data_IF_443420623416
#
_entry.id   IF_443420623416
#
_cell.length_a   1.000
_cell.length_b   1.000
_cell.length_c   1.000
_cell.angle_alpha   90.00
_cell.angle_beta   90.00
_cell.angle_gamma   90.00
#
_symmetry.space_group_name_H-M   'P 1'
#
loop_
_entity.id
_entity.type
_entity.pdbx_description
1 polymer ?
#
# COMPACT_ATOMS: atom_id res chain seq x y z
N UNK A 1 -27.17 -43.96 -6.85
CA UNK A 1 -27.11 -42.56 -7.77
C UNK A 1 -26.84 -41.44 -6.96
N UNK A 2 -27.86 -41.16 -5.87
CA UNK A 2 -27.94 -39.46 -5.15
C UNK A 2 -26.49 -39.62 -4.42
N UNK A 3 -25.51 -40.92 -4.04
CA UNK A 3 -24.31 -40.64 -3.05
C UNK A 3 -22.92 -39.90 -3.82
N UNK A 4 -23.17 -39.99 -5.10
CA UNK A 4 -22.12 -39.81 -6.19
C UNK A 4 -22.23 -38.31 -6.05
N UNK A 5 -23.74 -37.70 -6.32
CA UNK A 5 -24.03 -36.34 -6.86
C UNK A 5 -23.75 -35.75 -5.50
N UNK A 6 -24.27 -36.06 -4.21
CA UNK A 6 -23.58 -35.39 -3.08
C UNK A 6 -22.08 -34.85 -3.27
N UNK A 7 -21.33 -36.02 -3.22
CA UNK A 7 -19.70 -36.14 -3.16
C UNK A 7 -19.63 -35.14 -4.32
N UNK A 8 -19.98 -34.91 -5.60
CA UNK A 8 -19.71 -34.03 -6.46
C UNK A 8 -19.91 -32.56 -6.21
N UNK A 9 -20.66 -32.67 -5.74
CA UNK A 9 -21.50 -31.10 -4.97
C UNK A 9 -20.03 -30.93 -3.78
N UNK A 10 -20.03 -31.34 -2.96
CA UNK A 10 -18.91 -31.67 -2.21
C UNK A 10 -17.37 -30.92 -2.69
N UNK A 11 -17.29 -31.91 -3.85
CA UNK A 11 -15.79 -31.27 -4.51
C UNK A 11 -15.63 -29.87 -5.16
N UNK A 12 -16.82 -29.59 -5.78
CA UNK A 12 -17.28 -28.34 -6.18
C UNK A 12 -16.96 -27.61 -5.36
N UNK A 13 -17.86 -27.25 -3.89
CA UNK A 13 -17.16 -26.48 -3.19
C UNK A 13 -16.63 -25.98 -2.28
N UNK A 14 -15.44 -27.02 -2.15
CA UNK A 14 -14.05 -27.22 -1.84
C UNK A 14 -13.25 -26.79 -2.66
N UNK A 15 -13.50 -26.82 -3.99
CA UNK A 15 -12.76 -25.84 -5.08
C UNK A 15 -13.05 -24.70 -5.23
N UNK A 16 -14.20 -23.97 -4.55
CA UNK A 16 -14.76 -23.25 -4.49
C UNK A 16 -14.23 -21.97 -3.65
N UNK A 17 -13.93 -22.87 -2.53
CA UNK A 17 -13.37 -22.31 -1.07
C UNK A 17 -12.20 -22.33 -1.10
N UNK A 18 -11.37 -23.42 -2.12
CA UNK A 18 -9.42 -23.16 -2.12
C UNK A 18 -8.83 -21.69 -3.07
N UNK A 19 -10.25 -21.37 -4.56
CA UNK A 19 -9.86 -20.26 -5.04
C UNK A 19 -9.77 -19.07 -4.01
N UNK A 20 -10.20 -19.09 -2.90
CA UNK A 20 -10.33 -17.55 -2.23
C UNK A 20 -8.88 -17.67 -0.84
N UNK A 21 -7.99 -18.22 -2.18
CA UNK A 21 -6.83 -17.81 -0.83
C UNK A 21 -6.70 -16.50 -0.61
N UNK A 22 -6.46 -15.37 0.59
CA UNK A 22 -6.40 -14.27 0.85
C UNK A 22 -4.80 -14.21 0.32
N UNK A 23 -4.65 -13.17 -1.21
CA UNK A 23 -3.39 -13.01 -1.53
C UNK A 23 -3.03 -11.93 -0.62
N UNK A 24 -2.21 -12.19 0.11
CA UNK A 24 -0.91 -11.62 0.66
C UNK A 24 -0.48 -10.53 0.02
N UNK A 25 -0.16 -9.39 0.30
CA UNK A 25 0.60 -8.62 0.21
C UNK A 25 2.07 -9.08 -0.64
N UNK A 26 2.68 -9.01 -1.60
CA UNK A 26 3.55 -9.41 -2.36
C UNK A 26 5.07 -8.25 -1.96
N UNK A 27 4.38 -7.01 -1.04
CA UNK A 27 5.65 -6.35 -1.06
C UNK A 27 6.52 -6.42 -0.15
N UNK A 28 8.09 -6.72 -0.84
CA UNK A 28 9.48 -7.19 0.25
C UNK A 28 9.87 -6.20 0.68
N UNK A 29 10.58 -4.91 -0.58
CA UNK A 29 10.94 -3.85 -0.03
C UNK A 29 9.92 -2.61 -1.19
N UNK A 30 10.14 -1.49 -0.40
CA UNK A 30 10.44 -0.39 -0.84
C UNK A 30 10.96 0.69 -0.53
N UNK A 31 11.66 1.31 -1.84
CA UNK A 31 12.57 2.10 -2.41
C UNK A 31 11.65 3.32 -2.85
N UNK A 32 12.76 4.49 -1.91
CA UNK A 32 12.07 5.85 -2.66
C UNK A 32 13.24 6.97 -2.97
N UNK A 33 13.13 7.37 -3.83
CA UNK A 33 14.13 8.51 -4.39
C UNK A 33 13.32 9.38 -4.79
N UNK A 34 14.16 11.08 -4.65
CA UNK A 34 13.63 12.05 -5.05
C UNK A 34 14.50 12.50 -6.39
N UNK A 35 13.85 12.78 -7.42
CA UNK A 35 14.57 13.34 -9.15
C UNK A 35 14.31 15.18 -8.85
N UNK A 36 13.93 15.56 -7.68
CA UNK A 36 13.55 17.22 -7.53
C UNK A 36 14.72 17.82 -7.88
N UNK A 37 14.96 18.85 -7.56
CA UNK A 37 16.41 19.94 -7.49
C UNK A 37 17.10 20.02 -6.06
N UNK A 38 18.17 19.13 -6.59
CA UNK A 38 18.93 19.25 -4.93
C UNK A 38 18.93 20.79 -4.30
N UNK A 39 18.99 21.79 -5.29
CA UNK A 39 18.86 23.23 -4.49
C UNK A 39 17.45 23.97 -4.13
N UNK A 40 16.38 22.88 -3.88
CA UNK A 40 15.40 23.09 -2.95
C UNK A 40 15.06 22.81 -1.77
N UNK A 41 14.74 23.62 -1.46
CA UNK A 41 15.19 23.54 0.45
C UNK A 41 13.74 22.94 0.72
N UNK A 42 13.14 21.82 0.24
CA UNK A 42 11.91 20.93 0.64
C UNK A 42 12.05 19.80 1.05
N UNK A 43 11.19 19.07 2.09
CA UNK A 43 11.23 17.95 2.35
C UNK A 43 9.68 17.53 2.05
N UNK A 44 9.51 16.53 1.64
CA UNK A 44 8.24 15.52 1.12
C UNK A 44 8.17 15.04 2.11
N UNK A 45 7.11 13.84 1.93
CA UNK A 45 6.79 13.23 2.71
C UNK A 45 5.82 12.10 2.05
N UNK A 46 6.39 10.42 2.32
CA UNK A 46 5.93 9.20 1.61
C UNK A 46 5.11 8.43 2.62
N UNK A 47 3.70 8.05 2.38
CA UNK A 47 3.53 7.27 3.53
C UNK A 47 2.98 5.95 2.82
N UNK A 48 3.25 4.50 3.36
CA UNK A 48 3.50 3.41 2.81
C UNK A 48 2.51 2.76 3.93
N UNK A 49 0.89 2.42 3.42
CA UNK A 49 -0.11 2.15 4.41
C UNK A 49 -0.15 0.65 3.83
N UNK A 50 0.24 -0.34 5.07
CA UNK A 50 -0.32 -1.63 4.92
C UNK A 50 -1.91 -2.17 5.69
N UNK A 51 -2.98 -2.40 4.97
CA UNK A 51 -4.23 -2.63 5.69
C UNK A 51 -4.71 -4.27 5.46
N UNK A 52 -5.06 -5.31 6.93
CA UNK A 52 -4.76 -6.15 7.43
C UNK A 52 -6.40 -6.51 7.44
N UNK A 53 -7.32 -5.49 7.45
CA UNK A 53 -8.64 -5.61 7.84
C UNK A 53 -9.98 -4.92 6.47
N UNK A 54 -10.40 -5.93 6.19
CA UNK A 54 -11.46 -5.78 5.10
C UNK A 54 -12.57 -3.98 5.10
N UNK A 55 -13.01 -4.16 6.71
CA UNK A 55 -13.48 -2.92 7.28
C UNK A 55 -12.60 -1.67 6.89
N UNK A 56 -11.59 -1.99 6.75
CA UNK A 56 -10.97 -0.29 6.48
C UNK A 56 -10.88 0.37 5.06
N UNK A 57 -10.77 -1.20 4.11
CA UNK A 57 -10.69 -0.39 2.66
C UNK A 57 -12.27 -0.01 2.62
N UNK A 58 -12.98 -0.05 3.37
CA UNK A 58 -14.52 0.73 3.18
C UNK A 58 -14.72 2.08 3.22
N UNK A 59 -13.62 2.01 4.20
CA UNK A 59 -14.10 4.40 4.23
C UNK A 59 -11.92 4.26 4.09
N UNK A 60 -11.28 3.72 3.19
CA UNK A 60 -9.97 4.44 3.22
C UNK A 60 -9.85 5.49 2.33
N UNK A 61 -8.87 6.74 2.31
CA UNK A 61 -9.47 8.00 1.90
C UNK A 61 -9.08 7.42 0.25
N UNK A 62 -9.93 8.14 -0.46
CA UNK A 62 -9.82 8.58 -1.77
C UNK A 62 -8.48 9.23 -2.41
N UNK A 63 -8.40 10.39 -1.61
CA UNK A 63 -7.57 11.53 -2.25
C UNK A 63 -6.78 11.57 -1.06
N UNK A 64 -5.01 12.44 -1.68
CA UNK A 64 -4.56 12.88 -1.07
C UNK A 64 -4.79 13.73 0.23
N UNK A 65 -5.55 14.17 0.19
CA UNK A 65 -6.07 15.69 0.94
C UNK A 65 -6.60 14.80 1.91
N UNK A 66 -8.00 13.90 1.77
CA UNK A 66 -8.55 13.50 2.52
C UNK A 66 -7.84 12.01 3.41
N UNK A 67 -6.35 11.63 3.17
CA UNK A 67 -5.38 11.01 3.87
C UNK A 67 -4.59 11.98 4.68
N UNK A 68 -3.67 12.73 4.06
CA UNK A 68 -2.98 14.20 5.10
C UNK A 68 -3.95 14.58 6.12
N UNK A 69 -4.87 15.25 5.77
CA UNK A 69 -5.92 15.80 6.90
C UNK A 69 -6.63 14.90 7.61
N UNK A 70 -6.78 13.67 7.27
CA UNK A 70 -7.55 12.90 8.49
C UNK A 70 -6.41 11.65 8.89
N UNK A 71 -5.29 11.93 8.65
CA UNK A 71 -4.09 10.49 9.34
C UNK A 71 -3.66 10.74 10.21
N UNK A 72 -4.05 11.72 11.17
CA UNK A 72 -3.78 11.31 12.74
C UNK A 72 -5.07 11.04 13.42
N UNK A 73 -5.99 10.99 12.45
CA UNK A 73 -7.16 10.37 13.53
C UNK A 73 -7.35 8.78 12.58
N UNK A 74 -6.70 8.43 11.55
CA UNK A 74 -7.04 7.57 10.85
C UNK A 74 -5.96 6.57 11.70
N UNK A 75 -4.71 6.77 12.42
CA UNK A 75 -3.50 5.85 12.62
C UNK A 75 -4.10 5.82 14.58
N UNK A 76 -4.98 7.14 14.56
CA UNK A 76 -5.64 6.57 16.23
C UNK A 76 -6.50 5.28 16.12
N UNK A 77 -7.76 5.68 15.29
CA UNK A 77 -8.80 4.92 15.18
C UNK A 77 -8.40 3.35 14.74
N UNK A 78 -7.35 3.30 14.14
CA UNK A 78 -6.95 2.11 13.18
C UNK A 78 -6.63 0.64 14.33
N UNK A 79 -5.66 0.98 14.74
CA UNK A 79 -5.61 -0.02 15.79
C UNK A 79 -4.20 -0.75 15.14
N UNK A 80 -4.66 -2.39 15.74
CA UNK A 80 -3.86 -3.31 14.80
C UNK A 80 -4.81 -3.43 13.24
N UNK A 81 -5.12 -2.72 12.82
CA UNK A 81 -6.12 -3.34 11.56
C UNK A 81 -4.90 -2.66 10.50
N UNK A 82 -4.30 -1.84 10.52
CA UNK A 82 -3.48 -1.33 9.51
C UNK A 82 -2.20 -0.78 10.18
N UNK A 83 -0.64 -0.97 9.59
CA UNK A 83 0.43 0.17 9.74
C UNK A 83 0.35 1.20 8.56
N UNK A 84 1.52 2.32 8.95
CA UNK A 84 1.44 2.99 8.41
C UNK A 84 3.30 3.44 8.54
N UNK A 85 3.72 3.67 7.79
CA UNK A 85 4.84 3.91 7.67
C UNK A 85 5.33 5.17 6.90
N UNK A 86 6.00 5.86 7.64
CA UNK A 86 5.62 7.38 7.02
C UNK A 86 7.53 7.86 6.76
N UNK A 87 7.56 8.12 5.73
CA UNK A 87 9.03 8.34 4.89
C UNK A 87 9.31 10.22 4.72
N UNK A 88 10.02 10.73 5.35
CA UNK A 88 10.38 11.89 4.81
C UNK A 88 11.55 12.09 4.43
N UNK A 89 11.47 13.02 2.82
CA UNK A 89 12.59 12.74 2.23
C UNK A 89 12.68 14.21 1.48
N UNK A 90 14.16 14.69 1.52
CA UNK A 90 14.72 15.70 1.52
C UNK A 90 14.66 15.92 0.55
N UNK A 91 14.32 16.73 -0.88
CA UNK A 91 14.84 17.21 -1.99
C UNK A 91 16.56 16.92 -1.97
N UNK A 92 16.56 16.29 -3.23
CA UNK A 92 18.66 16.25 -3.12
C UNK A 92 18.95 15.14 -2.57
N UNK A 93 18.50 14.92 -2.05
CA UNK A 93 19.51 13.23 -1.04
C UNK A 93 19.63 12.27 -1.99
N UNK A 94 19.94 11.53 -1.52
CA UNK A 94 20.27 9.85 -2.17
C UNK A 94 19.19 8.87 -1.40
N UNK A 95 18.27 8.72 -2.55
CA UNK A 95 17.64 7.73 -1.78
C UNK A 95 17.31 6.61 -0.46
N UNK A 96 16.03 6.60 0.56
CA UNK A 96 15.61 5.97 1.25
C UNK A 96 15.45 4.31 0.97
N UNK A 97 15.64 3.72 1.72
CA UNK A 97 15.43 2.56 2.24
C UNK A 97 14.25 2.22 2.77
N UNK A 98 13.07 2.29 3.17
CA UNK A 98 11.73 2.33 4.16
C UNK A 98 11.80 0.82 5.14
N UNK A 99 11.70 0.86 6.13
CA UNK A 99 11.85 -0.05 7.07
C UNK A 99 9.89 -0.39 7.67
N UNK A 100 10.01 -1.79 6.55
CA UNK A 100 8.73 -2.21 6.42
C UNK A 100 7.80 -2.74 7.72
N UNK A 101 6.81 -2.90 8.16
CA UNK A 101 6.50 -3.68 8.95
C UNK A 101 6.64 -5.32 8.79
N UNK A 102 6.64 -6.46 9.90
CA UNK A 102 7.63 -7.52 9.92
C UNK A 102 6.29 -8.28 9.22
N UNK A 103 4.75 -7.92 9.64
CA UNK A 103 3.79 -8.78 9.31
C UNK A 103 2.83 -8.18 8.13
N UNK A 104 3.98 -7.21 7.32
CA UNK A 104 3.68 -6.68 6.02
C UNK A 104 3.49 -8.13 4.90
N UNK A 105 3.52 -9.17 5.12
CA UNK A 105 2.78 -10.42 3.99
C UNK A 105 1.58 -10.65 4.49
N UNK A 106 1.15 -10.20 5.59
CA UNK A 106 -0.14 -9.93 5.71
C UNK A 106 -1.74 -9.53 5.50
N UNK A 107 -1.13 -8.00 4.87
CA UNK A 107 -1.44 -7.11 4.21
C UNK A 107 -2.50 -7.77 3.47
N UNK A 108 -3.94 -7.06 3.14
CA UNK A 108 -4.68 -7.51 2.20
C UNK A 108 -4.41 -6.47 1.14
N UNK A 109 -3.96 -5.21 1.46
CA UNK A 109 -3.60 -3.93 0.77
C UNK A 109 -2.58 -3.28 1.21
N UNK A 110 -1.42 -2.77 0.02
CA UNK A 110 -0.58 -1.79 0.20
C UNK A 110 -0.91 -0.57 -0.25
N UNK A 111 -1.01 0.52 0.28
CA UNK A 111 -1.37 1.71 -0.73
C UNK A 111 0.58 2.87 -0.44
N UNK A 112 0.47 3.77 -1.23
CA UNK A 112 1.26 4.66 -1.38
C UNK A 112 0.95 5.76 -1.73
N UNK A 113 0.82 7.37 -0.44
CA UNK A 113 0.43 8.29 -0.77
C UNK A 113 1.62 9.05 -1.02
N UNK A 114 1.78 10.16 -1.82
CA UNK A 114 2.85 11.23 -1.88
C UNK A 114 2.56 12.55 -1.54
N UNK A 115 2.83 13.02 -0.72
CA UNK A 115 2.23 14.72 -0.18
C UNK A 115 2.63 15.80 -1.22
N UNK A 116 3.56 15.35 -1.83
CA UNK A 116 3.73 16.39 -3.41
C UNK A 116 2.62 15.77 -4.88
N UNK A 117 1.82 14.75 -4.50
CA UNK A 117 1.26 14.43 -5.28
C UNK A 117 -0.11 16.08 -5.33
N UNK A 118 -0.84 16.24 -6.42
CA UNK A 118 -1.85 16.95 -6.53
C UNK A 118 -2.89 16.42 -5.64
N UNK A 119 -3.92 18.07 -4.66
CA UNK A 119 -4.81 17.18 -3.79
C UNK A 119 -5.80 15.64 -4.00
N UNK A 120 -6.24 15.64 -5.58
CA UNK A 120 -7.33 15.48 -5.47
C UNK A 120 -6.71 13.97 -5.79
N UNK A 121 -5.21 13.50 -6.30
CA UNK A 121 -4.28 12.38 -6.56
C UNK A 121 -4.69 11.08 -5.55
N UNK A 122 -5.50 9.88 -6.19
CA UNK A 122 -5.62 8.48 -5.36
C UNK A 122 -4.54 8.02 -5.01
N UNK A 123 -4.63 7.25 -4.26
CA UNK A 123 -3.73 6.04 -3.35
C UNK A 123 -3.29 5.29 -4.58
N UNK A 124 -1.89 5.10 -4.92
CA UNK A 124 -1.05 3.91 -5.31
C UNK A 124 -1.35 2.82 -5.23
N UNK A 125 -1.98 1.62 -5.66
CA UNK A 125 -1.98 0.19 -5.30
C UNK A 125 -0.84 -0.48 -5.34
N UNK A 126 0.26 -1.33 -4.61
CA UNK A 126 1.26 -1.74 -5.09
C UNK A 126 1.88 -2.93 -4.15
N UNK A 127 -0.12 -3.75 -3.91
CA UNK A 127 0.08 -4.71 -3.21
C UNK A 127 0.94 -5.88 -3.93
N UNK A 128 0.55 -5.85 -5.49
CA UNK A 128 1.18 -6.94 -6.41
C UNK A 128 2.85 -6.42 -6.49
N UNK A 129 3.28 -5.76 -5.93
CA UNK A 129 4.67 -5.38 -6.52
C UNK A 129 5.28 -5.86 -5.29
N UNK A 130 6.24 -6.93 -5.66
CA UNK A 130 7.26 -7.53 -4.69
C UNK A 130 8.70 -6.30 -3.92
N UNK A 131 9.03 -5.42 -5.22
CA UNK A 131 9.99 -4.89 -5.16
C UNK A 131 9.77 -3.57 -5.69
N UNK A 132 9.22 -2.66 -4.92
CA UNK A 132 8.42 -1.27 -5.40
C UNK A 132 10.09 -0.16 -5.29
N UNK A 133 9.78 0.31 -6.01
CA UNK A 133 10.76 2.07 -6.47
C UNK A 133 9.51 2.74 -6.29
N UNK A 134 9.62 3.99 -5.66
CA UNK A 134 8.70 5.43 -5.58
C UNK A 134 9.62 6.49 -5.81
N UNK A 135 9.34 6.80 -7.30
CA UNK A 135 10.03 8.37 -7.64
C UNK A 135 9.37 9.12 -7.29
N UNK A 136 10.00 9.98 -6.68
CA UNK A 136 9.28 11.48 -6.54
C UNK A 136 9.88 12.18 -7.54
N UNK A 137 9.04 13.39 -8.46
CA UNK A 137 9.45 14.27 -9.81
C UNK A 137 8.95 15.68 -9.22
N UNK A 138 8.63 16.25 -10.43
CA UNK A 138 7.87 17.14 -10.36
C UNK A 138 6.35 17.55 -10.30
N UNK A 139 5.63 16.72 -10.90
CA UNK A 139 4.48 15.91 -11.28
C UNK A 139 3.62 15.09 -9.68
N UNK A 140 4.64 14.73 -8.96
CA UNK A 140 4.20 13.89 -7.63
C UNK A 140 4.84 12.79 -7.52
N UNK A 141 4.32 11.46 -7.25
CA UNK A 141 5.33 10.29 -7.38
C UNK A 141 4.64 9.35 -8.57
N UNK A 142 5.72 8.66 -9.43
CA UNK A 142 5.59 7.26 -9.93
C UNK A 142 6.06 6.32 -9.17
N UNK A 143 5.31 5.18 -9.41
CA UNK A 143 5.36 3.69 -8.87
C UNK A 143 5.87 2.29 -9.63
N UNK A 144 6.86 2.17 -9.91
CA UNK A 144 7.30 0.67 -10.95
C UNK A 144 8.12 -0.50 -9.80
N UNK A 145 8.25 -1.07 -10.82
CA UNK A 145 8.76 -2.28 -10.14
C UNK A 145 10.59 -2.29 -10.02
N UNK A 146 11.50 -2.11 -9.22
CA UNK A 146 12.70 -2.26 -8.83
C UNK A 146 13.57 -3.19 -9.26
N UNK A 147 13.82 -3.47 -10.10
CA UNK A 147 14.55 -4.43 -11.12
C UNK A 147 15.84 -4.79 -9.94
#
# INVERSE_FOLDING_TARGET
MRKNLIIRTIFVLLAILAGYGSLAAEVESVFISSRLDPNAIIITEVDIIFIYEQEILEGFPATKTLWYSGKRQFVQSVGNKADVVNIFIPQGFDSVMASLPARRAQALKVYVFGQHDASSAAPVDITEIQNVLVEIDQFGIVVSRRR
#
